data_IF_108456045553
#
_entry.id   IF_108456045553
#
_cell.length_a   1.000
_cell.length_b   1.000
_cell.length_c   1.000
_cell.angle_alpha   90.00
_cell.angle_beta   90.00
_cell.angle_gamma   90.00
#
_symmetry.space_group_name_H-M   'P 1'
#
loop_
_entity.id
_entity.type
_entity.pdbx_description
1 polymer ?
#
# COMPACT_ATOMS: atom_id res chain seq x y z
N UNK A 1 7.55 11.07 -31.98
CA UNK A 1 7.46 11.13 -30.62
C UNK A 1 6.66 9.80 -29.56
N UNK A 2 7.55 9.75 -28.74
CA UNK A 2 7.66 8.15 -27.83
C UNK A 2 6.62 8.76 -26.90
N UNK A 3 5.25 8.19 -26.62
CA UNK A 3 4.51 8.89 -25.49
C UNK A 3 5.19 7.48 -24.41
N UNK A 4 5.92 7.77 -23.14
CA UNK A 4 6.59 7.56 -22.45
C UNK A 4 5.51 6.81 -21.35
N UNK A 5 4.37 5.95 -21.34
CA UNK A 5 3.82 5.57 -20.78
C UNK A 5 4.44 4.91 -19.70
N UNK A 6 4.73 5.66 -18.92
CA UNK A 6 5.28 5.48 -17.24
C UNK A 6 4.33 4.13 -16.70
N UNK A 7 5.34 2.60 -16.62
CA UNK A 7 4.61 1.11 -16.49
C UNK A 7 4.19 1.18 -14.92
N UNK A 8 3.40 0.92 -14.88
CA UNK A 8 2.29 0.44 -13.73
C UNK A 8 3.20 -0.21 -12.95
N UNK A 9 3.53 -0.59 -11.80
CA UNK A 9 3.87 -1.29 -10.65
C UNK A 9 3.17 -2.04 -10.06
N UNK A 10 2.58 -3.11 -9.96
CA UNK A 10 1.68 -4.11 -8.88
C UNK A 10 2.71 -4.74 -7.97
N UNK A 11 2.78 -4.47 -6.70
CA UNK A 11 3.14 -5.08 -5.38
C UNK A 11 2.57 -5.77 -4.47
N UNK A 12 1.87 -7.30 -4.69
CA UNK A 12 1.25 -7.74 -3.98
C UNK A 12 1.87 -8.03 -2.38
N UNK A 13 1.25 -8.39 -1.11
CA UNK A 13 1.75 -8.77 -0.65
C UNK A 13 0.58 -9.91 0.49
N UNK A 14 1.02 -11.23 1.41
CA UNK A 14 0.36 -11.78 1.81
C UNK A 14 0.95 -12.06 3.21
N UNK A 15 -0.12 -11.66 3.91
CA UNK A 15 -0.28 -11.57 5.64
C UNK A 15 0.02 -12.99 6.36
N UNK A 16 -0.43 -14.25 5.65
CA UNK A 16 -0.59 -15.17 6.39
C UNK A 16 -0.43 -16.49 5.04
N UNK A 17 1.17 -16.34 5.39
CA UNK A 17 1.43 -18.08 4.53
C UNK A 17 1.51 -18.96 5.17
N UNK A 18 1.00 -19.58 4.85
CA UNK A 18 1.08 -21.15 5.36
C UNK A 18 1.99 -22.38 4.50
N UNK A 19 2.97 -22.93 6.06
CA UNK A 19 3.96 -23.54 5.18
C UNK A 19 3.99 -24.56 3.87
N UNK A 20 2.79 -24.60 3.35
CA UNK A 20 2.39 -25.54 2.36
C UNK A 20 1.92 -24.87 1.15
N UNK A 21 2.22 -23.14 1.25
CA UNK A 21 1.86 -22.42 0.13
C UNK A 21 3.46 -21.68 -0.62
N UNK A 22 4.14 -22.72 -1.17
CA UNK A 22 5.65 -22.57 -1.18
C UNK A 22 5.77 -21.74 -2.74
N UNK A 23 4.54 -21.65 -3.77
CA UNK A 23 4.70 -20.82 -4.95
C UNK A 23 5.22 -19.58 -4.59
N UNK A 24 4.76 -19.10 -3.26
CA UNK A 24 4.38 -17.40 -3.65
C UNK A 24 5.81 -16.92 -2.68
N UNK A 25 6.27 -16.02 -3.92
CA UNK A 25 7.56 -15.18 -3.89
C UNK A 25 7.25 -13.53 -4.04
N UNK A 26 6.49 -13.02 -3.42
CA UNK A 26 6.08 -11.72 -3.72
C UNK A 26 6.64 -11.70 -2.00
N UNK A 27 5.84 -9.89 -2.35
CA UNK A 27 6.21 -10.01 -0.65
C UNK A 27 5.08 -10.25 0.36
N UNK A 28 5.94 -10.36 1.70
CA UNK A 28 4.84 -11.07 2.92
C UNK A 28 4.64 -10.44 4.12
N UNK A 29 3.54 -10.35 4.82
CA UNK A 29 3.34 -9.03 5.84
C UNK A 29 2.09 -8.08 5.46
N UNK A 30 2.29 -7.14 6.80
CA UNK A 30 1.46 -5.62 6.72
C UNK A 30 1.77 -5.27 5.84
N UNK A 31 1.31 -4.40 5.01
CA UNK A 31 2.11 -2.82 4.39
C UNK A 31 2.58 -1.84 5.19
N UNK A 32 3.61 -1.90 5.39
CA UNK A 32 4.18 -0.72 6.47
C UNK A 32 5.62 0.11 5.60
N UNK A 33 5.48 1.11 6.07
CA UNK A 33 6.26 1.72 5.58
C UNK A 33 7.85 1.61 5.12
N UNK A 34 8.53 0.45 5.79
CA UNK A 34 9.44 -0.04 5.02
C UNK A 34 9.58 -0.83 3.75
N UNK A 35 8.68 -1.40 3.51
CA UNK A 35 7.89 -1.90 2.52
C UNK A 35 8.00 -1.14 1.46
N UNK A 36 7.45 0.06 1.57
CA UNK A 36 7.12 1.36 0.47
C UNK A 36 8.04 1.65 0.31
N UNK A 37 9.52 1.79 1.15
CA UNK A 37 10.32 2.57 0.79
C UNK A 37 11.30 1.65 -0.41
N UNK A 38 10.83 0.27 -0.40
CA UNK A 38 11.43 -0.40 -1.28
C UNK A 38 11.55 0.09 -2.96
N UNK A 39 10.02 0.54 -2.94
CA UNK A 39 9.29 1.27 -4.17
C UNK A 39 9.20 2.26 -4.44
N UNK A 40 9.15 2.90 -3.53
CA UNK A 40 8.97 4.56 -3.79
C UNK A 40 9.94 5.34 -3.16
N UNK A 41 10.82 6.11 -3.79
CA UNK A 41 12.20 6.71 -3.31
C UNK A 41 11.86 7.97 -2.13
N UNK A 42 10.94 8.22 -2.97
CA UNK A 42 10.54 9.77 -1.87
C UNK A 42 9.28 9.50 -1.92
N UNK A 43 9.06 9.25 -0.57
CA UNK A 43 7.29 9.01 0.21
C UNK A 43 6.72 10.09 0.46
N UNK A 44 7.23 11.38 0.26
CA UNK A 44 6.58 12.50 0.45
C UNK A 44 5.48 12.92 -1.07
N UNK A 45 6.39 12.54 -2.31
CA UNK A 45 5.99 12.91 -3.85
C UNK A 45 4.31 12.43 -4.12
N UNK A 46 4.15 11.23 -3.25
CA UNK A 46 2.92 10.23 -3.98
C UNK A 46 1.69 11.40 -3.50
N UNK A 47 0.28 11.04 -4.10
CA UNK A 47 -0.88 10.84 -3.72
C UNK A 47 -1.17 9.17 -3.00
N UNK A 48 -1.69 9.38 -1.93
CA UNK A 48 -1.92 7.67 -1.60
C UNK A 48 -3.64 7.89 -1.75
N UNK A 49 -3.70 6.58 -2.37
CA UNK A 49 -5.23 6.14 -2.23
C UNK A 49 -5.36 4.79 -1.68
N UNK A 50 -6.08 5.29 -0.62
CA UNK A 50 -5.88 3.55 0.25
C UNK A 50 -7.63 3.14 0.23
N UNK A 51 -8.55 1.72 -0.39
CA UNK A 51 -9.29 1.40 0.02
C UNK A 51 -9.34 -0.05 0.58
N UNK A 52 -10.49 0.00 2.25
CA UNK A 52 -10.02 -1.52 2.80
C UNK A 52 -11.11 -1.66 3.71
N UNK A 53 -11.30 -2.88 4.41
CA UNK A 53 -12.23 -2.98 5.75
C UNK A 53 -11.38 -1.57 6.74
N UNK A 54 -12.36 -1.06 7.81
CA UNK A 54 -11.96 0.28 8.63
C UNK A 54 -10.46 0.15 9.22
N UNK A 55 -10.53 -1.31 9.63
CA UNK A 55 -9.21 -1.26 10.91
C UNK A 55 -7.90 -1.15 9.44
N UNK A 56 -7.87 -1.83 8.40
CA UNK A 56 -7.07 -1.78 7.61
C UNK A 56 -6.45 -0.16 7.11
N UNK A 57 -7.79 0.85 6.65
CA UNK A 57 -8.03 2.21 6.27
C UNK A 57 -7.27 3.01 7.45
N UNK A 58 -7.85 2.48 8.80
CA UNK A 58 -7.16 3.25 9.60
C UNK A 58 -5.92 3.41 10.68
N UNK A 59 -4.96 1.83 9.81
CA UNK A 59 -3.70 1.69 10.02
C UNK A 59 -2.73 2.49 9.01
N UNK A 60 -3.13 2.70 7.61
CA UNK A 60 -2.76 3.10 6.74
C UNK A 60 -2.64 4.81 6.96
N UNK A 61 -3.68 4.95 6.88
CA UNK A 61 -4.03 6.41 8.06
C UNK A 61 -3.01 7.30 8.62
N UNK A 62 -3.29 6.47 10.10
CA UNK A 62 -2.30 6.53 10.70
C UNK A 62 -0.44 6.43 10.42
N UNK A 63 -0.11 5.45 9.95
CA UNK A 63 1.44 5.25 9.43
C UNK A 63 1.77 6.21 8.36
N UNK A 64 0.73 6.63 7.53
CA UNK A 64 0.98 7.70 6.00
C UNK A 64 1.36 9.11 7.18
N UNK A 65 0.73 9.73 8.39
CA UNK A 65 0.50 10.70 8.84
C UNK A 65 1.71 10.90 9.75
N UNK A 66 2.03 9.76 10.37
CA UNK A 66 3.08 9.59 11.36
C UNK A 66 4.39 9.71 10.81
N UNK A 67 4.63 9.12 9.58
CA UNK A 67 5.62 9.26 8.64
C UNK A 67 5.75 11.07 7.92
N UNK A 68 4.90 12.07 8.43
CA UNK A 68 5.28 13.16 7.70
C UNK A 68 4.43 13.40 6.57
N UNK A 69 3.81 12.34 5.66
CA UNK A 69 3.01 12.93 4.33
C UNK A 69 1.51 13.62 4.74
N UNK A 70 1.79 14.86 4.26
CA UNK A 70 0.58 16.07 4.09
C UNK A 70 -0.42 15.50 3.52
N UNK A 71 -1.96 15.28 4.68
CA UNK A 71 -2.99 14.89 4.76
C UNK A 71 -3.42 15.29 3.28
N UNK A 72 -3.41 15.96 2.52
CA UNK A 72 -4.24 16.53 1.35
C UNK A 72 -3.45 15.62 0.70
N UNK A 73 -2.39 14.77 0.52
CA UNK A 73 -1.76 13.35 -0.64
C UNK A 73 -3.37 12.13 -0.16
N UNK A 74 -3.43 12.49 1.31
CA UNK A 74 -3.90 11.02 1.70
C UNK A 74 -5.07 11.10 1.25
N UNK A 75 -6.05 9.91 0.53
CA UNK A 75 -7.20 9.48 -0.27
C UNK A 75 -7.56 7.99 0.73
N UNK A 76 -8.74 7.83 1.55
CA UNK A 76 -9.08 7.05 2.01
C UNK A 76 -10.85 6.52 1.81
N UNK A 77 -10.67 5.53 1.45
CA UNK A 77 -11.81 4.87 1.11
C UNK A 77 -12.60 3.19 2.29
N UNK A 78 -13.38 3.76 3.04
CA UNK A 78 -13.62 2.32 3.83
C UNK A 78 -14.69 1.68 3.64
N UNK A 79 -14.75 0.73 3.44
CA UNK A 79 -16.22 -0.32 3.21
C UNK A 79 -15.84 -1.89 4.05
N UNK A 80 -17.21 -1.68 4.75
CA UNK A 80 -17.92 -2.94 5.79
C UNK A 80 -18.02 -4.04 4.86
N UNK A 81 -17.50 -4.72 3.78
CA UNK A 81 -17.73 -5.89 3.23
C UNK A 81 -19.16 -5.84 2.61
N UNK A 82 -19.12 -6.91 1.76
CA UNK A 82 -20.59 -7.06 0.89
C UNK A 82 -21.74 -7.46 1.73
N UNK A 83 -22.72 -6.19 2.30
CA UNK A 83 -23.84 -6.87 2.55
C UNK A 83 -24.91 -7.99 1.42
#
# INVERSE_FOLDING_TARGET
>A
MSFNTAPCKIVPTMTRLHDNEQSWNGETGHIVLPMMQKYIPDINLPHYYCAGPPAFVKAMENMLETSGIDSQNIHLDEFSGYS
#
